data_IF_714990913376
#
_entry.id   IF_714990913376
#
_cell.length_a   1.000
_cell.length_b   1.000
_cell.length_c   1.000
_cell.angle_alpha   90.00
_cell.angle_beta   90.00
_cell.angle_gamma   90.00
#
_symmetry.space_group_name_H-M   'P 1'
#
loop_
_entity.id
_entity.type
_entity.pdbx_description
1 polymer ?
#
# COMPACT_ATOMS: atom_id res chain seq x y z
N UNK A 1 -10.39 -5.55 -20.80
CA UNK A 1 -9.64 -5.26 -19.39
C UNK A 1 -8.35 -4.17 -19.51
N UNK A 2 -8.32 -3.26 -19.69
CA UNK A 2 -7.32 -2.47 -20.07
C UNK A 2 -6.58 -1.72 -18.73
N UNK A 3 -5.36 -2.63 -18.49
CA UNK A 3 -4.41 -2.09 -17.62
C UNK A 3 -3.60 -0.77 -17.75
N UNK A 4 -4.21 -0.20 -16.85
CA UNK A 4 -3.64 1.55 -16.47
C UNK A 4 -2.25 1.45 -16.43
N UNK A 5 -1.71 1.06 -16.78
CA UNK A 5 -0.05 0.72 -16.35
C UNK A 5 0.66 0.80 -17.88
N UNK A 6 0.01 2.20 -18.78
CA UNK A 6 0.75 2.77 -19.73
C UNK A 6 1.10 4.24 -20.24
N UNK A 7 1.33 4.61 -18.36
CA UNK A 7 1.62 6.00 -18.56
C UNK A 7 2.67 6.51 -19.13
N UNK A 8 3.32 5.71 -19.41
CA UNK A 8 4.89 6.31 -20.29
C UNK A 8 4.95 5.99 -21.68
N UNK A 9 4.52 5.17 -22.08
CA UNK A 9 4.44 4.33 -22.94
C UNK A 9 3.24 4.58 -24.05
N UNK A 10 2.02 5.12 -23.43
CA UNK A 10 0.97 5.46 -24.24
C UNK A 10 1.14 6.97 -24.43
N UNK A 11 1.45 7.58 -23.52
CA UNK A 11 2.02 8.87 -23.50
C UNK A 11 2.93 9.50 -24.65
N UNK A 12 4.00 8.48 -24.46
CA UNK A 12 5.36 8.53 -25.80
C UNK A 12 4.69 8.83 -27.16
N UNK A 13 3.80 7.28 -27.54
CA UNK A 13 2.59 7.17 -28.68
C UNK A 13 2.11 8.45 -28.50
N UNK A 14 1.04 8.95 -28.10
CA UNK A 14 0.46 10.11 -28.07
C UNK A 14 0.98 11.45 -28.30
N UNK A 15 2.05 11.42 -27.56
CA UNK A 15 2.24 13.00 -27.39
C UNK A 15 3.74 13.39 -28.36
N UNK A 16 4.43 12.26 -28.31
CA UNK A 16 5.87 12.35 -29.27
C UNK A 16 6.61 12.80 -28.23
N UNK A 17 6.19 12.78 -26.79
CA UNK A 17 7.48 13.61 -25.97
C UNK A 17 7.26 12.65 -24.75
N UNK A 18 8.81 11.95 -23.61
CA UNK A 18 8.78 11.07 -22.90
C UNK A 18 8.17 12.18 -21.39
N UNK A 19 7.79 11.40 -20.53
CA UNK A 19 6.86 11.79 -19.07
C UNK A 19 8.35 12.70 -18.48
N UNK A 20 9.40 13.10 -18.84
CA UNK A 20 10.17 13.73 -18.10
C UNK A 20 10.16 14.98 -19.65
N UNK A 21 10.42 15.02 -20.58
CA UNK A 21 9.81 15.92 -21.04
C UNK A 21 9.08 16.43 -21.27
N UNK A 22 7.66 15.90 -21.17
CA UNK A 22 6.78 16.69 -21.22
C UNK A 22 6.85 17.65 -19.50
N UNK A 23 7.29 17.03 -18.59
CA UNK A 23 7.46 17.60 -17.48
C UNK A 23 8.07 19.06 -17.67
N UNK A 24 9.26 18.82 -18.39
CA UNK A 24 9.89 20.25 -18.17
C UNK A 24 9.25 21.51 -19.37
N UNK A 25 8.69 20.38 -20.24
CA UNK A 25 8.13 21.69 -21.73
C UNK A 25 6.52 21.81 -21.09
N UNK A 26 5.84 21.31 -20.09
CA UNK A 26 4.59 22.06 -19.44
C UNK A 26 4.52 21.73 -17.87
N UNK A 27 5.36 22.28 -17.72
CA UNK A 27 5.18 22.36 -16.10
C UNK A 27 4.36 22.99 -15.22
N UNK A 28 3.98 21.91 -14.32
CA UNK A 28 2.64 22.36 -13.75
C UNK A 28 2.49 23.68 -13.39
N UNK A 29 1.61 24.28 -13.11
CA UNK A 29 1.43 25.51 -12.16
C UNK A 29 1.45 25.38 -11.09
N UNK A 30 2.55 26.08 -10.13
CA UNK A 30 2.50 25.92 -8.34
C UNK A 30 1.09 25.80 -7.99
N UNK A 31 0.87 24.59 -7.26
CA UNK A 31 -0.58 24.55 -6.01
C UNK A 31 -0.16 24.41 -4.81
N UNK A 32 -0.86 24.85 -3.86
CA UNK A 32 -0.64 24.08 -2.61
C UNK A 32 -1.21 22.90 -2.59
N UNK A 33 -0.75 22.09 -1.17
CA UNK A 33 -0.39 20.97 -1.17
C UNK A 33 0.94 19.91 -1.39
N UNK A 34 0.54 18.82 -1.56
CA UNK A 34 2.06 18.07 -0.71
C UNK A 34 1.85 17.52 0.39
N UNK A 35 2.72 17.32 1.41
CA UNK A 35 3.41 17.43 2.74
C UNK A 35 2.74 18.69 3.57
N UNK A 36 1.73 18.35 4.05
CA UNK A 36 1.68 19.59 5.49
C UNK A 36 2.01 18.97 6.90
N UNK A 37 2.36 19.65 7.79
CA UNK A 37 3.22 19.48 9.02
C UNK A 37 1.72 19.83 9.81
N UNK A 38 1.02 18.91 10.68
CA UNK A 38 -0.28 19.66 11.80
C UNK A 38 0.30 19.20 13.08
N UNK A 39 -0.18 19.21 13.69
CA UNK A 39 0.05 19.40 15.63
C UNK A 39 0.84 18.18 16.11
N UNK A 40 0.08 16.71 15.07
CA UNK A 40 0.72 15.00 16.30
C UNK A 40 1.33 15.15 14.70
N UNK A 41 1.47 15.83 13.72
CA UNK A 41 2.08 14.52 12.52
C UNK A 41 2.19 15.28 11.25
N UNK A 42 1.69 14.46 9.83
CA UNK A 42 2.07 15.15 8.67
C UNK A 42 0.38 14.31 8.22
N UNK A 43 0.04 15.18 7.12
CA UNK A 43 -1.26 15.17 6.27
C UNK A 43 -0.72 15.38 4.53
N UNK A 44 -1.20 14.34 3.89
CA UNK A 44 -0.71 14.61 2.29
C UNK A 44 -2.39 15.69 1.91
N UNK A 45 -2.08 16.57 1.45
CA UNK A 45 -2.90 17.36 0.27
C UNK A 45 -2.92 17.89 -0.87
N UNK A 46 -4.09 17.01 -1.62
CA UNK A 46 -3.66 17.31 -3.18
C UNK A 46 -5.29 18.23 -3.38
N UNK A 47 -4.60 19.41 -4.00
CA UNK A 47 -5.54 20.61 -4.50
C UNK A 47 -5.63 21.11 -5.84
N UNK A 48 -6.50 19.24 -6.42
CA UNK A 48 -6.59 19.32 -7.88
C UNK A 48 -8.28 19.56 -8.14
N UNK A 49 -9.10 20.10 -6.77
CA UNK A 49 -10.40 20.11 -7.28
C UNK A 49 -10.63 21.36 -7.45
N UNK A 50 -10.93 21.98 -8.37
CA UNK A 50 -11.29 23.58 -8.75
C UNK A 50 -12.48 23.87 -7.67
N UNK A 51 -13.13 23.33 -7.90
CA UNK A 51 -14.15 24.14 -6.79
C UNK A 51 -14.09 23.74 -5.36
N UNK A 52 -12.99 22.82 -5.11
CA UNK A 52 -12.89 22.64 -3.65
C UNK A 52 -12.27 23.90 -3.21
N UNK A 53 -11.07 24.22 -4.07
CA UNK A 53 -9.86 25.39 -4.26
C UNK A 53 -11.05 26.82 -3.82
N UNK A 54 -12.36 26.98 -5.20
CA UNK A 54 -12.71 28.32 -4.77
C UNK A 54 -13.27 28.16 -3.65
N UNK A 55 -14.14 27.26 -3.12
CA UNK A 55 -15.01 27.37 -1.95
C UNK A 55 -13.80 28.05 -0.65
N UNK A 56 -12.76 27.06 -0.76
CA UNK A 56 -11.94 27.52 0.95
C UNK A 56 -11.43 28.86 0.21
N UNK A 57 -10.99 29.40 -1.12
CA UNK A 57 -10.52 30.73 -1.03
C UNK A 57 -11.55 31.62 -0.43
N UNK A 58 -12.80 31.09 -0.96
CA UNK A 58 -14.10 32.38 -0.56
C UNK A 58 -14.27 32.37 0.70
N UNK A 59 -14.07 31.16 1.69
CA UNK A 59 -14.26 30.71 3.07
C UNK A 59 -13.09 31.61 3.85
N UNK A 60 -11.79 31.57 3.35
CA UNK A 60 -10.70 31.83 3.88
C UNK A 60 -10.67 33.51 3.40
N UNK A 61 -11.19 34.27 2.38
CA UNK A 61 -11.44 35.53 1.82
C UNK A 61 -9.82 35.68 0.90
N UNK A 62 -9.32 34.94 0.49
CA UNK A 62 -8.12 34.59 -0.40
C UNK A 62 -7.99 34.52 -1.55
N UNK A 63 -7.28 35.13 -2.14
CA UNK A 63 -7.27 34.96 -3.98
C UNK A 63 -6.59 34.00 -4.57
N UNK A 64 -5.37 33.56 -3.50
CA UNK A 64 -4.51 32.67 -4.02
C UNK A 64 -4.58 31.65 -2.71
N UNK A 65 -4.28 30.13 -3.28
CA UNK A 65 -4.34 29.14 -1.84
C UNK A 65 -3.02 28.93 -1.72
N UNK A 66 -1.54 29.12 -1.18
CA UNK A 66 -0.43 29.00 -1.09
C UNK A 66 -0.06 28.08 -0.02
N UNK A 67 1.01 27.59 -0.11
CA UNK A 67 1.78 26.44 0.99
C UNK A 67 1.66 27.06 1.94
N UNK A 68 2.09 28.32 2.63
CA UNK A 68 2.27 28.97 3.47
C UNK A 68 1.55 29.21 4.25
N UNK A 69 0.14 29.62 3.58
CA UNK A 69 -1.27 29.93 3.84
C UNK A 69 -2.20 28.54 4.76
N UNK A 70 -1.77 27.46 3.54
CA UNK A 70 -2.04 26.07 4.10
C UNK A 70 -1.81 25.85 5.48
N UNK A 71 -0.21 25.44 5.43
CA UNK A 71 0.07 25.41 6.69
C UNK A 71 -0.08 26.40 8.14
N UNK A 72 -0.24 27.57 7.71
CA UNK A 72 -0.84 28.46 8.88
C UNK A 72 -2.39 27.60 9.42
N UNK A 73 -2.79 27.68 8.63
CA UNK A 73 -4.17 27.30 8.88
C UNK A 73 -4.13 25.76 9.41
N UNK A 74 -3.80 24.87 9.05
CA UNK A 74 -3.70 23.51 9.62
C UNK A 74 -2.06 22.86 10.84
N UNK A 75 -1.78 23.94 11.27
CA UNK A 75 -0.60 23.93 11.88
C UNK A 75 -1.20 23.28 13.77
N UNK A 76 -2.45 23.75 13.80
CA UNK A 76 -2.75 23.35 15.10
C UNK A 76 -3.77 22.76 14.90
N UNK A 77 -3.78 21.84 13.83
CA UNK A 77 -5.17 21.22 14.15
C UNK A 77 -4.36 19.56 14.18
N UNK A 78 -4.66 18.62 14.42
CA UNK A 78 -4.55 17.23 14.46
C UNK A 78 -4.67 16.62 13.18
N UNK A 79 -3.99 15.32 12.67
CA UNK A 79 -4.42 14.80 11.71
C UNK A 79 -5.69 14.43 11.07
N UNK A 80 -6.45 14.04 11.76
CA UNK A 80 -7.98 13.53 12.01
C UNK A 80 -8.82 15.22 11.92
N UNK A 81 -8.47 16.29 12.58
CA UNK A 81 -8.91 17.67 12.53
C UNK A 81 -9.15 18.02 11.38
N UNK A 82 -7.67 17.85 10.53
CA UNK A 82 -7.75 18.25 9.28
C UNK A 82 -7.67 17.84 8.02
N UNK A 83 -8.11 16.10 8.32
CA UNK A 83 -8.68 14.98 7.15
C UNK A 83 -10.46 15.69 7.12
N UNK A 84 -10.61 15.45 8.19
CA UNK A 84 -12.40 15.93 8.69
C UNK A 84 -12.84 17.22 7.84
N UNK A 85 -12.11 18.64 8.48
CA UNK A 85 -12.09 19.64 7.67
C UNK A 85 -11.82 19.63 6.27
N UNK A 86 -10.60 19.31 5.45
CA UNK A 86 -10.77 19.05 4.29
C UNK A 86 -11.11 18.29 2.96
N UNK A 87 -11.00 17.23 3.60
CA UNK A 87 -12.36 15.94 2.82
C UNK A 87 -13.67 15.97 2.85
N UNK A 88 -14.46 16.95 3.94
CA UNK A 88 -16.09 17.37 3.95
C UNK A 88 -16.15 18.68 2.63
N UNK A 89 -14.82 19.13 2.10
CA UNK A 89 -14.83 20.05 1.53
C UNK A 89 -14.27 19.49 0.03
N UNK A 90 -14.20 18.16 -0.23
CA UNK A 90 -14.05 16.98 -1.40
C UNK A 90 -12.58 17.85 -1.46
N UNK A 91 -11.71 17.88 -0.48
CA UNK A 91 -10.13 17.80 -1.13
C UNK A 91 -9.86 16.09 -0.62
N UNK A 92 -9.21 16.27 -1.74
CA UNK A 92 -8.04 14.54 -1.14
C UNK A 92 -7.42 14.65 -0.22
N UNK A 93 -7.42 14.10 0.85
CA UNK A 93 -6.50 14.65 1.93
C UNK A 93 -6.29 12.94 2.45
N UNK A 94 -5.33 12.63 2.79
CA UNK A 94 -4.96 11.81 4.30
C UNK A 94 -4.26 12.10 4.98
N UNK A 95 -3.97 11.49 6.41
CA UNK A 95 -2.88 11.60 7.33
C UNK A 95 -1.96 10.53 6.94
N UNK A 96 -0.94 10.81 7.47
CA UNK A 96 0.28 10.04 7.26
C UNK A 96 1.04 9.71 8.02
N UNK A 97 0.95 7.83 7.91
CA UNK A 97 0.91 7.18 9.25
C UNK A 97 2.35 6.69 9.05
N UNK A 98 2.79 6.00 10.18
CA UNK A 98 3.74 5.09 10.59
C UNK A 98 3.20 3.66 10.29
N UNK A 99 4.11 2.64 10.27
CA UNK A 99 3.42 1.17 9.53
C UNK A 99 2.31 0.58 10.82
N UNK A 100 2.90 1.01 12.30
CA UNK A 100 1.91 0.50 12.91
C UNK A 100 0.84 1.25 13.04
N UNK A 101 0.62 2.53 12.75
CA UNK A 101 -0.65 3.32 12.86
C UNK A 101 -1.12 2.71 11.30
N UNK A 102 -0.97 2.06 10.42
CA UNK A 102 -1.56 1.98 9.26
C UNK A 102 -2.16 0.70 9.28
N UNK A 103 -1.70 -0.10 10.28
CA UNK A 103 -1.49 -2.11 10.92
C UNK A 103 -3.04 -1.42 11.53
N UNK A 104 -3.17 -0.49 12.44
CA UNK A 104 -4.58 -0.79 12.95
C UNK A 104 -5.33 0.87 12.71
N UNK A 105 -4.96 0.91 11.78
CA UNK A 105 -6.25 1.83 11.13
C UNK A 105 -7.58 1.13 10.58
N UNK A 106 -8.51 1.93 10.92
CA UNK A 106 -10.25 1.26 10.86
C UNK A 106 -10.34 0.59 9.67
N UNK A 107 -9.90 1.27 8.66
CA UNK A 107 -10.56 0.71 7.12
C UNK A 107 -9.51 0.03 6.83
N UNK A 108 -8.03 -0.18 7.61
CA UNK A 108 -7.41 -1.75 7.53
C UNK A 108 -7.82 -2.78 8.15
N UNK A 109 -8.59 -2.78 8.98
CA UNK A 109 -8.74 -3.57 10.05
C UNK A 109 -10.41 -4.14 9.10
N UNK A 110 -10.94 -3.13 9.19
CA UNK A 110 -12.53 -3.47 8.49
C UNK A 110 -12.59 -3.92 6.93
N UNK A 111 -11.40 -3.93 6.37
CA UNK A 111 -11.13 -5.16 5.44
C UNK A 111 -10.37 -6.09 5.03
N UNK A 112 -10.03 -6.51 6.54
CA UNK A 112 -9.45 -7.70 6.42
C UNK A 112 -7.81 -7.78 6.15
N UNK A 113 -7.44 -6.64 5.83
CA UNK A 113 -6.17 -6.48 5.38
C UNK A 113 -4.73 -7.08 5.92
N UNK A 114 -5.19 -7.49 6.94
CA UNK A 114 -4.29 -8.10 8.10
C UNK A 114 -4.72 -10.07 8.93
N UNK A 115 -3.72 -10.61 8.92
CA UNK A 115 -4.54 -12.02 9.35
C UNK A 115 -2.80 -12.23 10.48
N UNK A 116 -3.53 -12.81 11.42
CA UNK A 116 -2.76 -13.69 12.37
C UNK A 116 -1.51 -14.98 11.84
N UNK A 117 -0.49 -15.67 11.94
CA UNK A 117 -0.29 -16.45 11.34
C UNK A 117 0.02 -17.09 12.56
N UNK A 118 0.18 -18.39 12.53
CA UNK A 118 1.45 -19.24 13.51
C UNK A 118 2.15 -20.10 12.93
N UNK A 119 3.75 -19.38 12.76
CA UNK A 119 4.80 -19.94 12.57
C UNK A 119 5.57 -20.75 12.94
N UNK A 120 5.90 -21.83 13.13
CA UNK A 120 6.92 -23.11 13.46
C UNK A 120 8.17 -22.56 14.45
N UNK A 121 8.83 -21.08 13.85
CA UNK A 121 9.61 -20.88 13.96
C UNK A 121 9.57 -19.55 14.84
N UNK A 122 8.87 -19.15 14.33
CA UNK A 122 8.52 -17.25 14.83
C UNK A 122 7.38 -17.21 15.69
N UNK A 123 6.52 -18.13 15.99
CA UNK A 123 5.73 -17.77 16.76
C UNK A 123 4.17 -17.20 15.64
N UNK A 124 3.33 -16.66 17.18
CA UNK A 124 2.09 -15.77 15.87
C UNK A 124 2.74 -14.30 15.83
N UNK A 125 2.47 -13.81 14.45
CA UNK A 125 2.53 -12.60 14.46
C UNK A 125 1.98 -12.11 12.89
N UNK A 126 1.68 -10.86 12.80
CA UNK A 126 0.45 -10.40 11.95
C UNK A 126 1.59 -10.29 10.15
N UNK A 127 0.65 -10.67 9.44
CA UNK A 127 1.27 -10.32 8.45
C UNK A 127 -0.05 -9.74 7.42
N UNK A 128 0.05 -9.14 5.83
CA UNK A 128 -0.72 -8.36 4.99
C UNK A 128 -1.67 -10.02 4.55
N UNK A 129 -2.70 -9.87 4.58
CA UNK A 129 -3.96 -10.39 3.85
C UNK A 129 -3.76 -10.29 2.11
N UNK A 130 -4.41 -11.23 1.65
CA UNK A 130 -4.52 -11.62 0.12
C UNK A 130 -5.26 -9.32 0.03
N UNK A 131 -4.40 -8.78 -1.48
CA UNK A 131 -4.86 -7.26 -0.64
C UNK A 131 -5.98 -7.03 -2.08
N UNK A 132 -6.71 -8.35 -2.58
CA UNK A 132 -7.44 -7.85 -3.46
C UNK A 132 -9.10 -8.78 -3.67
N UNK A 133 -10.07 -8.54 -2.83
CA UNK A 133 -11.22 -9.11 -2.46
C UNK A 133 -12.25 -9.58 -4.33
N UNK A 134 -11.97 -10.62 -4.10
CA UNK A 134 -12.77 -11.62 -5.03
C UNK A 134 -13.91 -12.19 -4.41
N UNK A 135 -15.10 -11.72 -5.24
CA UNK A 135 -16.66 -12.22 -4.37
C UNK A 135 -16.88 -13.55 -4.64
N UNK A 136 -16.04 -14.36 -5.56
CA UNK A 136 -16.59 -15.55 -6.04
C UNK A 136 -15.23 -16.32 -5.35
N UNK A 137 -14.07 -15.87 -5.35
CA UNK A 137 -13.13 -16.74 -5.43
C UNK A 137 -12.00 -15.81 -3.99
N UNK A 138 -12.74 -15.92 -3.02
CA UNK A 138 -11.42 -14.98 -2.14
C UNK A 138 -10.78 -15.17 -1.93
N UNK A 139 -9.39 -14.51 -2.19
CA UNK A 139 -7.85 -15.10 -1.30
C UNK A 139 -7.86 -14.42 -0.67
N UNK A 140 -7.19 -15.91 0.38
CA UNK A 140 -6.82 -15.65 1.75
C UNK A 140 -5.03 -16.12 1.98
N UNK A 141 -4.60 -15.52 3.11
CA UNK A 141 -2.97 -15.99 3.67
C UNK A 141 -3.87 -17.14 4.90
N UNK A 142 -3.98 -19.08 4.38
CA UNK A 142 -3.97 -19.88 4.98
C UNK A 142 -2.77 -20.18 6.09
N UNK A 143 -1.96 -19.90 5.79
CA UNK A 143 -0.92 -20.92 6.17
C UNK A 143 0.16 -19.92 6.62
N UNK A 144 0.58 -20.35 7.41
CA UNK A 144 2.61 -19.34 7.29
C UNK A 144 3.62 -20.24 6.61
N UNK A 145 4.55 -19.74 6.19
CA UNK A 145 5.94 -20.30 5.46
C UNK A 145 6.31 -20.93 5.60
N UNK A 146 6.16 -21.87 4.68
CA UNK A 146 7.30 -23.73 5.41
C UNK A 146 8.62 -23.87 6.15
N UNK A 147 8.66 -24.38 6.63
CA UNK A 147 9.74 -24.73 7.40
C UNK A 147 10.71 -25.34 6.15
N UNK A 148 12.47 -25.31 6.16
CA UNK A 148 12.85 -25.78 5.22
C UNK A 148 12.78 -27.60 5.61
N UNK A 149 12.55 -28.11 3.76
CA UNK A 149 12.57 -29.04 3.81
C UNK A 149 11.10 -30.15 4.49
N UNK A 150 10.09 -29.00 4.57
CA UNK A 150 8.77 -29.39 4.98
C UNK A 150 7.74 -30.15 4.22
N UNK A 151 8.21 -29.80 3.13
CA UNK A 151 7.10 -30.87 2.73
C UNK A 151 7.93 -31.98 1.40
N UNK A 152 8.93 -31.73 1.52
CA UNK A 152 10.22 -32.50 0.68
C UNK A 152 9.84 -34.09 0.38
N UNK A 153 9.35 -35.17 1.45
CA UNK A 153 9.19 -36.16 1.58
C UNK A 153 7.62 -36.40 0.50
N UNK A 154 6.46 -35.52 1.03
CA UNK A 154 5.07 -35.46 0.75
C UNK A 154 5.63 -35.40 -1.36
N UNK A 155 6.25 -34.21 -1.49
CA UNK A 155 6.33 -33.75 -3.18
C UNK A 155 7.07 -35.14 -3.47
N UNK A 156 8.17 -35.57 -3.63
CA UNK A 156 9.15 -36.48 -3.52
C UNK A 156 8.34 -38.11 -4.02
N UNK A 157 7.00 -37.98 -3.21
CA UNK A 157 6.42 -39.35 -3.16
C UNK A 157 5.55 -39.05 -4.23
N UNK A 158 4.74 -37.93 -4.03
CA UNK A 158 3.35 -38.15 -4.57
C UNK A 158 3.52 -37.70 -6.26
N UNK A 159 5.12 -36.60 -6.57
CA UNK A 159 4.85 -36.40 -7.79
C UNK A 159 5.95 -37.14 -8.66
N UNK A 160 6.93 -37.97 -7.56
CA UNK A 160 7.52 -38.74 -8.15
C UNK A 160 7.61 -40.24 -8.14
N UNK A 161 6.98 -40.54 -7.58
CA UNK A 161 6.92 -41.82 -7.18
C UNK A 161 7.87 -42.69 -5.95
N UNK A 162 8.66 -41.68 -5.25
CA UNK A 162 9.99 -42.48 -4.44
C UNK A 162 9.17 -43.20 -3.06
N UNK A 163 9.86 -44.20 -3.14
CA UNK A 163 9.68 -44.79 -1.76
C UNK A 163 10.07 -44.57 -0.67
N UNK A 164 9.93 -44.67 0.75
CA UNK A 164 10.64 -44.13 1.70
C UNK A 164 12.31 -44.64 1.89
N UNK A 165 12.48 -46.05 1.09
CA UNK A 165 13.84 -46.84 1.55
C UNK A 165 14.69 -45.30 0.57
N UNK A 166 14.25 -45.11 -0.40
CA UNK A 166 14.85 -44.14 -1.11
C UNK A 166 15.17 -42.64 -1.04
N UNK A 167 14.04 -42.20 -0.14
CA UNK A 167 14.06 -41.07 0.47
C UNK A 167 15.00 -40.90 1.47
N UNK A 168 14.92 -42.43 2.45
CA UNK A 168 16.17 -42.04 3.31
C UNK A 168 17.60 -42.47 3.16
N UNK A 169 17.59 -42.95 1.50
CA UNK A 169 19.07 -42.77 1.01
C UNK A 169 19.43 -41.27 0.66
N UNK A 170 18.89 -40.79 -0.10
CA UNK A 170 18.60 -39.38 -0.56
C UNK A 170 19.37 -38.32 0.65
N UNK A 171 18.18 -38.46 1.67
CA UNK A 171 18.11 -37.67 3.08
C UNK A 171 20.40 -38.20 3.53
N UNK A 172 20.29 -39.50 3.72
CA UNK A 172 21.84 -39.75 3.97
C UNK A 172 22.82 -39.27 3.25
N UNK A 173 22.41 -39.09 2.02
CA UNK A 173 23.45 -38.54 1.00
C UNK A 173 23.54 -37.01 1.10
N UNK A 174 22.93 -36.68 1.85
CA UNK A 174 22.85 -34.99 1.83
C UNK A 174 22.17 -34.54 0.57
N UNK A 175 21.22 -35.12 -0.34
CA UNK A 175 20.78 -34.90 -1.57
C UNK A 175 19.43 -34.50 -1.22
N UNK A 176 18.90 -33.90 -0.37
CA UNK A 176 17.46 -33.74 0.25
C UNK A 176 17.54 -33.17 1.78
N UNK A 177 16.45 -32.80 2.33
CA UNK A 177 16.51 -31.90 3.79
C UNK A 177 15.21 -32.61 3.76
N UNK A 178 14.21 -32.94 5.27
CA UNK A 178 13.81 -33.16 5.97
C UNK A 178 13.73 -32.38 6.65
N UNK A 179 12.37 -31.43 6.94
CA UNK A 179 11.83 -31.24 8.28
C UNK A 179 11.55 -32.19 9.15
N UNK A 180 11.79 -32.34 10.55
CA UNK A 180 11.82 -32.99 11.50
C UNK A 180 10.51 -32.75 12.89
N UNK A 181 10.33 -31.60 12.72
CA UNK A 181 9.57 -31.09 14.10
C UNK A 181 10.13 -29.98 14.72
#
# INVERSE_FOLDING_TARGET
MVAFNCCSSVAYELFKESPIERRHNNPRPPRAGGLIQVKDGWVYLMTERLKAIESLKQEWGVDELTNELVREKLKDMTRQEAFAYLADRGFPIGPVYEAHEAMEDRHSLARGMWVEVDHKAAGVYRAPNFPVVFSETPGEVDRAAPMLGQHTREVLKEKLGKTDAELDALEKKGAIVQWKG
#
